data_IF_914662736002
#
_entry.id   IF_914662736002
#
_cell.length_a   1.000
_cell.length_b   1.000
_cell.length_c   1.000
_cell.angle_alpha   90.00
_cell.angle_beta   90.00
_cell.angle_gamma   90.00
#
_symmetry.space_group_name_H-M   'P 1'
#
loop_
_entity.id
_entity.type
_entity.pdbx_description
1 polymer ?
#
# COMPACT_ATOMS: atom_id res chain seq x y z
N UNK A 1 21.97 12.26 12.23
CA UNK A 1 20.97 10.91 12.44
C UNK A 1 20.43 11.60 13.91
N UNK A 2 19.27 10.64 13.69
CA UNK A 2 17.79 11.26 14.29
C UNK A 2 18.49 10.23 15.52
N UNK A 3 18.37 10.84 16.65
CA UNK A 3 18.58 9.50 18.20
C UNK A 3 17.01 9.69 18.62
N UNK A 4 16.12 9.85 18.30
CA UNK A 4 14.71 9.58 18.78
C UNK A 4 14.08 8.42 17.66
N UNK A 5 14.01 9.04 17.06
CA UNK A 5 13.21 7.85 15.66
C UNK A 5 13.95 6.88 14.84
N UNK A 6 13.76 5.93 14.63
CA UNK A 6 14.79 4.96 13.62
C UNK A 6 13.99 5.04 12.34
N UNK A 7 13.04 4.56 12.39
CA UNK A 7 12.31 4.05 10.24
C UNK A 7 10.70 4.67 11.02
N UNK A 8 10.14 4.73 9.89
CA UNK A 8 8.60 4.24 9.57
C UNK A 8 8.33 2.93 9.95
N UNK A 9 7.64 3.00 10.89
CA UNK A 9 7.27 1.21 11.41
C UNK A 9 6.26 0.70 10.67
N UNK A 10 4.88 0.92 10.52
CA UNK A 10 3.97 0.44 9.74
C UNK A 10 2.69 1.79 9.62
N UNK A 11 1.46 1.52 8.80
CA UNK A 11 0.33 2.61 8.47
C UNK A 11 -0.52 1.64 8.66
N UNK A 12 -1.69 2.10 9.62
CA UNK A 12 -2.96 1.17 9.33
C UNK A 12 -3.91 2.11 8.94
N UNK A 13 -4.63 0.80 8.48
CA UNK A 13 -5.40 1.28 7.32
C UNK A 13 -7.14 0.41 7.81
N UNK A 14 -8.17 1.25 7.46
CA UNK A 14 -9.45 1.22 8.31
C UNK A 14 -9.96 0.37 7.16
N UNK A 15 -10.45 -0.75 7.13
CA UNK A 15 -11.64 -0.96 5.69
C UNK A 15 -12.79 -1.56 6.45
N UNK A 16 -13.93 -1.69 5.95
CA UNK A 16 -15.16 -2.13 5.50
C UNK A 16 -15.36 -3.58 5.35
N UNK A 17 -14.12 -4.01 4.66
CA UNK A 17 -13.56 -5.22 3.60
C UNK A 17 -12.37 -5.98 3.52
N UNK A 18 -11.70 -6.93 4.67
CA UNK A 18 -11.03 -7.31 4.97
C UNK A 18 -10.08 -7.69 3.69
N UNK A 19 -11.04 -8.93 3.33
CA UNK A 19 -10.62 -9.65 2.13
C UNK A 19 -10.48 -8.84 0.85
N UNK A 20 -11.03 -7.94 0.56
CA UNK A 20 -11.06 -6.93 -0.65
C UNK A 20 -9.65 -6.52 -0.32
N UNK A 21 -9.26 -6.24 0.90
CA UNK A 21 -7.74 -5.04 1.02
C UNK A 21 -7.00 -5.90 0.93
N UNK A 22 -7.02 -7.34 1.93
CA UNK A 22 -5.77 -8.13 1.60
C UNK A 22 -5.73 -9.05 0.61
N UNK A 23 -6.49 -8.96 -0.06
CA UNK A 23 -6.49 -9.54 -1.34
C UNK A 23 -5.33 -8.72 -2.65
N UNK A 24 -5.92 -7.37 -2.46
CA UNK A 24 -5.10 -6.70 -3.28
C UNK A 24 -3.64 -6.19 -2.61
N UNK A 25 -3.44 -6.04 -1.90
CA UNK A 25 -2.09 -6.24 -0.99
C UNK A 25 -1.33 -7.22 -1.58
N UNK A 26 -1.79 -8.40 -1.31
CA UNK A 26 -1.17 -9.95 -1.88
C UNK A 26 -1.13 -10.05 -3.21
N UNK A 27 -1.90 -9.77 -4.06
CA UNK A 27 -2.14 -10.05 -4.98
C UNK A 27 -1.31 -9.06 -6.21
N UNK A 28 -1.45 -8.03 -5.44
CA UNK A 28 -0.95 -7.04 -6.26
C UNK A 28 0.68 -6.40 -6.40
N UNK A 29 1.13 -6.56 -5.06
CA UNK A 29 2.26 -6.98 -4.27
C UNK A 29 3.05 -7.82 -3.84
N UNK A 30 2.73 -8.90 -4.20
CA UNK A 30 3.07 -10.00 -2.83
C UNK A 30 3.63 -10.26 -1.67
N UNK A 31 3.10 -9.29 -0.86
CA UNK A 31 2.58 -9.16 0.50
C UNK A 31 2.05 -10.54 0.96
N UNK A 32 3.06 -10.91 2.32
CA UNK A 32 1.95 -11.73 2.67
C UNK A 32 1.40 -11.50 4.32
N UNK A 33 0.31 -12.01 4.55
CA UNK A 33 -0.06 -12.24 5.69
C UNK A 33 1.15 -12.92 7.11
N UNK A 34 0.94 -11.66 7.97
CA UNK A 34 2.02 -11.90 9.14
C UNK A 34 1.06 -12.74 10.36
N UNK A 35 1.39 -14.30 10.34
CA UNK A 35 0.70 -14.67 11.24
C UNK A 35 1.03 -14.44 12.72
N UNK A 36 1.89 -13.24 13.18
CA UNK A 36 2.56 -12.91 14.33
C UNK A 36 2.05 -12.18 14.89
N UNK A 37 0.77 -11.53 14.17
CA UNK A 37 -0.86 -10.92 14.24
C UNK A 37 -1.05 -10.89 15.96
N UNK A 38 -1.12 -10.07 16.98
CA UNK A 38 -1.61 -10.51 18.33
C UNK A 38 -2.91 -11.02 18.14
N UNK A 39 -3.55 -11.44 19.28
CA UNK A 39 -5.14 -11.89 19.13
C UNK A 39 -5.66 -10.85 19.34
N UNK A 40 -5.72 -9.94 19.03
CA UNK A 40 -6.73 -8.73 19.14
C UNK A 40 -8.26 -8.84 19.20
N UNK A 41 -8.47 -8.57 20.18
CA UNK A 41 -10.53 -8.83 20.21
C UNK A 41 -11.12 -7.77 19.17
N UNK A 42 -10.35 -7.66 18.02
CA UNK A 42 -10.56 -7.23 16.42
C UNK A 42 -10.19 -7.92 15.33
N UNK A 43 -11.60 -7.78 14.50
CA UNK A 43 -10.87 -8.16 13.51
C UNK A 43 -10.08 -6.80 12.19
N UNK A 44 -9.26 -8.10 11.86
CA UNK A 44 -8.21 -7.59 10.63
C UNK A 44 -6.97 -8.07 10.27
N UNK A 45 -5.54 -7.98 10.04
CA UNK A 45 -4.77 -8.34 9.22
C UNK A 45 -3.72 -7.54 9.69
N UNK A 46 -2.21 -8.21 9.11
CA UNK A 46 -1.25 -7.72 9.78
C UNK A 46 -0.53 -7.87 7.68
N UNK A 47 -0.14 -7.28 7.27
CA UNK A 47 0.50 -7.73 6.32
C UNK A 47 2.22 -7.21 5.99
N UNK A 48 2.99 -8.48 5.69
CA UNK A 48 4.42 -8.41 5.41
C UNK A 48 4.89 -8.20 3.99
N UNK A 49 6.10 -7.21 4.16
CA UNK A 49 6.38 -6.88 3.18
C UNK A 49 8.75 -6.86 3.85
N UNK A 50 9.22 -7.91 2.77
CA UNK A 50 10.56 -8.42 3.55
C UNK A 50 10.60 -8.55 4.74
N UNK A 51 9.66 -9.41 5.42
CA UNK A 51 9.46 -9.88 6.55
C UNK A 51 9.08 -8.88 7.72
N UNK A 52 8.44 -7.57 7.38
CA UNK A 52 8.27 -6.55 8.42
C UNK A 52 6.76 -6.48 8.14
N UNK A 53 6.45 -6.28 9.11
CA UNK A 53 4.28 -6.34 9.44
C UNK A 53 4.34 -4.22 9.00
N UNK A 54 4.22 -4.19 7.67
CA UNK A 54 4.51 -2.55 7.39
C UNK A 54 3.14 -1.92 6.99
N UNK A 55 1.65 -3.02 7.24
CA UNK A 55 0.74 -2.66 7.02
C UNK A 55 -0.12 -3.31 7.87
N UNK A 56 -0.86 -2.56 9.09
CA UNK A 56 -1.93 -3.26 9.64
C UNK A 56 -3.41 -2.97 8.90
N UNK A 57 -3.91 -4.04 9.31
CA UNK A 57 -6.00 -3.25 8.53
C UNK A 57 -6.73 -3.71 10.09
N UNK A 58 -7.53 -3.09 9.90
CA UNK A 58 -8.72 -2.92 11.53
C UNK A 58 -9.34 -2.73 10.32
N UNK A 59 -10.34 -3.85 10.73
CA UNK A 59 -12.07 -3.83 10.06
C UNK A 59 -13.18 -3.27 11.16
N UNK A 60 -13.93 -2.06 10.21
CA UNK A 60 -14.64 -1.27 11.37
C UNK A 60 -15.93 -1.35 10.22
N UNK A 61 -17.06 -2.01 9.84
CA UNK A 61 -18.41 -1.87 9.40
C UNK A 61 -18.41 -0.66 8.87
N UNK A 62 -19.02 0.07 10.02
CA UNK A 62 -19.27 1.45 9.80
C UNK A 62 -18.73 2.37 9.23
N UNK A 63 -17.10 2.08 8.71
CA UNK A 63 -16.40 2.74 8.30
C UNK A 63 -16.63 4.11 7.55
N UNK A 64 -16.23 5.10 7.02
CA UNK A 64 -16.60 5.55 5.90
C UNK A 64 -15.77 6.79 5.21
N UNK A 65 -15.16 6.27 4.43
CA UNK A 65 -13.61 7.17 3.95
C UNK A 65 -13.96 8.09 3.17
N UNK A 66 -12.87 9.30 3.20
CA UNK A 66 -13.13 10.23 2.77
C UNK A 66 -12.02 10.71 1.95
N UNK A 67 -11.67 10.52 0.66
CA UNK A 67 -10.39 10.61 -0.14
C UNK A 67 -10.50 11.55 -0.99
N UNK A 68 -11.42 12.19 -0.70
CA UNK A 68 -11.79 13.59 -1.98
C UNK A 68 -10.15 14.63 -1.80
N UNK A 69 -9.95 15.17 -0.62
CA UNK A 69 -9.19 16.06 0.08
C UNK A 69 -8.54 15.93 1.13
N UNK A 70 -7.68 14.32 0.97
CA UNK A 70 -6.92 14.25 2.32
C UNK A 70 -5.79 14.70 3.09
N UNK A 71 -5.74 14.93 4.09
CA UNK A 71 -4.26 15.60 4.82
C UNK A 71 -2.84 14.42 4.32
N UNK A 72 -3.00 13.22 4.49
CA UNK A 72 -2.25 12.83 3.89
C UNK A 72 -2.51 12.15 2.44
N UNK A 73 -1.40 12.59 1.43
CA UNK A 73 -2.17 12.69 0.45
C UNK A 73 -2.24 11.22 -0.59
N UNK A 74 -0.85 10.70 -0.12
CA UNK A 74 -0.38 9.42 -0.41
C UNK A 74 0.71 8.70 0.03
N UNK A 75 1.03 7.35 -0.11
CA UNK A 75 1.62 6.77 0.22
C UNK A 75 2.63 6.26 -0.48
N UNK A 76 4.04 6.10 -0.68
CA UNK A 76 5.00 5.61 -1.65
C UNK A 76 5.69 4.68 -1.15
N UNK A 77 5.50 3.66 -2.50
CA UNK A 77 6.66 2.33 -2.19
C UNK A 77 7.80 2.29 -2.98
N UNK A 78 8.89 2.32 -2.67
CA UNK A 78 10.13 2.15 -3.93
C UNK A 78 10.16 0.57 -4.55
N UNK A 79 9.84 1.04 -6.02
CA UNK A 79 9.89 -0.51 -6.69
C UNK A 79 10.78 -0.90 -6.99
N UNK A 80 10.65 -2.34 -6.78
CA UNK A 80 11.72 -2.87 -7.47
C UNK A 80 11.78 -3.24 -9.05
N UNK A 81 10.54 -3.59 -9.65
CA UNK A 81 10.01 -3.32 -11.02
C UNK A 81 8.55 -3.08 -11.42
N UNK A 82 8.21 -1.95 -11.79
CA UNK A 82 7.38 -1.40 -12.20
C UNK A 82 6.76 -1.90 -13.12
N UNK A 83 7.22 -2.52 -14.18
CA UNK A 83 6.90 -3.70 -15.36
C UNK A 83 5.95 -5.23 -14.70
N UNK A 84 6.50 -5.53 -14.12
CA UNK A 84 5.77 -6.47 -12.87
C UNK A 84 4.66 -5.64 -12.42
N UNK A 85 4.63 -5.17 -11.98
CA UNK A 85 3.64 -4.40 -11.30
C UNK A 85 2.15 -4.19 -12.14
N UNK A 86 3.01 -3.50 -13.38
CA UNK A 86 1.76 -3.31 -14.19
C UNK A 86 1.11 -4.41 -14.81
N UNK A 87 1.89 -5.38 -15.38
CA UNK A 87 1.28 -6.64 -15.42
C UNK A 87 -0.10 -7.08 -14.42
N UNK A 88 1.02 -7.22 -13.44
CA UNK A 88 -0.78 -7.60 -12.03
C UNK A 88 -1.86 -6.60 -12.35
N UNK A 89 -1.38 -5.23 -12.05
CA UNK A 89 -2.65 -4.65 -12.25
C UNK A 89 -3.47 -4.82 -13.43
N UNK A 90 -3.32 -4.70 -14.56
CA UNK A 90 -3.45 -5.36 -15.80
C UNK A 90 -4.21 -6.42 -15.98
N UNK A 91 -3.65 -7.76 -15.13
CA UNK A 91 -4.18 -9.28 -14.45
C UNK A 91 -5.93 -8.30 -13.94
N UNK A 92 -5.88 -7.78 -12.92
CA UNK A 92 -6.90 -7.68 -12.20
C UNK A 92 -7.24 -6.74 -12.73
N UNK A 93 -7.26 -5.54 -13.65
CA UNK A 93 -8.05 -4.79 -14.39
C UNK A 93 -8.38 -3.00 -13.45
N UNK A 94 -6.96 -3.02 -12.92
CA UNK A 94 -7.02 -2.16 -12.03
C UNK A 94 -6.27 -0.87 -12.94
N UNK A 95 -6.61 0.66 -12.67
CA UNK A 95 -6.61 1.47 -13.05
C UNK A 95 -5.43 2.24 -12.62
N UNK A 96 -4.27 2.64 -13.41
CA UNK A 96 -2.97 3.14 -12.76
C UNK A 96 -2.42 4.68 -13.67
N UNK A 97 -1.68 5.45 -13.30
CA UNK A 97 -1.05 6.70 -14.31
C UNK A 97 0.25 6.66 -13.91
N UNK A 98 0.87 6.68 -15.15
CA UNK A 98 2.20 6.86 -15.06
C UNK A 98 2.66 8.15 -15.57
N UNK A 99 3.93 8.41 -14.41
CA UNK A 99 4.29 9.44 -14.78
C UNK A 99 5.99 9.85 -14.82
N UNK A 100 6.82 10.36 -15.61
CA UNK A 100 7.85 10.40 -14.64
C UNK A 100 8.56 11.97 -14.24
N UNK A 101 9.52 12.19 -13.16
CA UNK A 101 10.01 13.45 -12.94
C UNK A 101 10.43 14.66 -13.68
N UNK A 102 10.13 15.52 -13.39
CA UNK A 102 10.53 16.73 -14.97
C UNK A 102 12.05 16.18 -14.51
N UNK A 103 12.97 16.02 -14.06
CA UNK A 103 14.56 15.83 -14.47
C UNK A 103 14.68 14.23 -15.15
N UNK A 104 13.65 13.88 -15.42
CA UNK A 104 14.08 12.75 -15.87
C UNK A 104 14.71 11.19 -15.07
N UNK A 105 14.75 11.70 -13.85
CA UNK A 105 15.28 10.54 -13.21
C UNK A 105 14.72 9.22 -11.94
N UNK A 106 12.99 9.95 -12.35
CA UNK A 106 12.09 9.07 -11.44
C UNK A 106 11.09 8.49 -12.23
N UNK A 107 10.65 7.13 -12.61
CA UNK A 107 9.63 6.65 -13.01
C UNK A 107 8.35 6.43 -11.58
N UNK A 108 7.51 6.63 -11.78
CA UNK A 108 6.25 7.19 -11.39
C UNK A 108 5.18 6.15 -11.34
N UNK A 109 4.58 5.23 -10.73
CA UNK A 109 3.44 4.50 -11.18
C UNK A 109 2.13 5.13 -10.03
N UNK A 110 1.03 5.41 -9.97
CA UNK A 110 -0.03 5.83 -9.09
C UNK A 110 -1.26 5.11 -9.57
N UNK A 111 -1.61 4.28 -8.34
CA UNK A 111 -3.18 3.56 -8.15
C UNK A 111 -3.46 3.98 -7.17
N UNK A 112 -5.19 3.21 -6.78
CA UNK A 112 -5.65 3.65 -5.56
C UNK A 112 -6.47 1.60 -5.10
N UNK A 113 -5.86 1.70 -3.60
CA UNK A 113 -6.43 0.39 -3.19
C UNK A 113 -7.94 0.21 -3.12
N UNK A 114 -8.13 -0.78 -2.58
CA UNK A 114 -9.82 -0.84 -2.31
C UNK A 114 -10.78 0.25 -1.55
N UNK A 115 -9.78 0.87 -0.94
CA UNK A 115 -10.08 1.84 -0.06
C UNK A 115 -10.12 3.40 -0.45
N UNK A 116 -9.95 3.69 -1.49
CA UNK A 116 -9.46 4.78 -2.35
C UNK A 116 -8.07 5.43 -1.70
N UNK A 117 -7.42 4.62 -1.22
CA UNK A 117 -5.70 5.35 -0.58
C UNK A 117 -5.07 5.78 -2.30
N UNK A 118 -4.48 6.69 -2.08
CA UNK A 118 -3.45 6.94 -3.43
C UNK A 118 -2.19 5.96 -3.16
N UNK A 119 -1.80 5.31 -3.82
CA UNK A 119 -0.36 4.46 -3.92
C UNK A 119 0.48 5.21 -4.86
N UNK A 120 1.95 5.31 -4.53
CA UNK A 120 2.65 5.62 -5.56
C UNK A 120 3.84 4.66 -5.28
N UNK A 121 4.35 4.42 -6.72
CA UNK A 121 5.50 3.22 -6.58
C UNK A 121 6.35 3.77 -7.62
N UNK A 122 7.60 3.98 -7.03
CA UNK A 122 8.29 4.78 -7.95
C UNK A 122 9.75 3.94 -8.13
N UNK A 123 10.72 4.24 -8.80
CA UNK A 123 11.54 3.75 -8.96
C UNK A 123 12.79 4.84 -9.95
N UNK A 124 13.88 4.37 -9.36
CA UNK A 124 14.82 5.41 -10.51
C UNK A 124 14.80 4.89 -11.59
N UNK A 125 15.35 5.99 -12.45
CA UNK A 125 15.58 5.56 -14.23
C UNK A 125 16.97 5.66 -14.01
N UNK A 126 17.58 4.21 -14.96
CA UNK A 126 18.86 4.06 -15.27
C UNK A 126 19.31 4.33 -16.22
#
# INVERSE_FOLDING_TARGET
MNKYIDSLDHITIITTNLENTTNFYTNIFDMKIDENRPPFNFEGAWLSLNKRAVIHIVVNSKHKSNNTKPTLDHIAFKAKNINLIKKKLDKYHIKYTEKITPDNKIQQLFIKDPNGIKLELSKPIE
#
